data_IF_099448379589
#
_entry.id   IF_099448379589
#
_cell.length_a   1.000
_cell.length_b   1.000
_cell.length_c   1.000
_cell.angle_alpha   90.00
_cell.angle_beta   90.00
_cell.angle_gamma   90.00
#
_symmetry.space_group_name_H-M   'P 1'
#
loop_
_entity.id
_entity.type
_entity.pdbx_description
1 polymer ?
#
# COMPACT_ATOMS: atom_id res chain seq x y z
N UNK A 1 -47.48 -36.04 36.37
CA UNK A 1 -46.06 -36.71 34.94
C UNK A 1 -45.46 -35.31 34.05
N UNK A 2 -44.73 -35.03 33.84
CA UNK A 2 -43.57 -34.33 33.86
C UNK A 2 -43.50 -34.22 32.45
N UNK A 3 -43.65 -32.95 31.47
CA UNK A 3 -43.38 -32.82 30.03
C UNK A 3 -42.26 -32.39 29.82
N UNK A 4 -41.22 -33.03 29.09
CA UNK A 4 -39.96 -31.93 28.50
C UNK A 4 -40.22 -31.71 27.66
N UNK A 5 -39.76 -30.13 27.41
CA UNK A 5 -39.84 -29.71 25.76
C UNK A 5 -38.39 -29.88 25.18
N UNK A 6 -38.32 -30.28 24.70
CA UNK A 6 -36.89 -30.20 23.87
C UNK A 6 -36.35 -29.02 22.67
N UNK A 7 -35.77 -28.24 23.53
CA UNK A 7 -35.91 -26.76 22.37
C UNK A 7 -34.65 -27.04 21.70
N UNK A 8 -35.04 -26.92 20.10
CA UNK A 8 -34.38 -27.30 19.42
C UNK A 8 -33.38 -25.97 18.62
N UNK A 9 -32.42 -25.39 18.72
CA UNK A 9 -31.57 -24.89 18.49
C UNK A 9 -31.07 -24.90 16.95
N UNK A 10 -31.64 -23.98 16.11
CA UNK A 10 -30.79 -24.17 14.89
C UNK A 10 -29.97 -22.95 14.80
N UNK A 11 -28.41 -23.31 14.85
CA UNK A 11 -27.70 -22.52 14.29
C UNK A 11 -26.86 -22.21 13.16
N UNK A 12 -27.38 -21.03 12.65
CA UNK A 12 -27.60 -20.48 11.37
C UNK A 12 -26.05 -20.10 11.22
N UNK A 13 -25.30 -20.35 10.45
CA UNK A 13 -23.97 -20.61 9.80
C UNK A 13 -24.03 -19.28 9.11
N UNK A 14 -23.70 -17.82 9.31
CA UNK A 14 -23.40 -17.18 8.43
C UNK A 14 -22.20 -17.31 7.48
N UNK A 15 -22.32 -17.71 5.97
CA UNK A 15 -21.23 -17.93 5.24
C UNK A 15 -20.81 -16.48 5.00
N UNK A 16 -19.88 -15.59 5.73
CA UNK A 16 -18.94 -15.05 4.90
C UNK A 16 -18.10 -15.48 3.63
N UNK A 17 -18.82 -14.63 2.94
CA UNK A 17 -18.45 -15.17 1.79
C UNK A 17 -17.04 -14.41 1.40
N UNK A 18 -15.90 -15.11 1.24
CA UNK A 18 -14.59 -14.62 0.97
C UNK A 18 -14.23 -13.89 -0.32
N UNK A 19 -14.56 -13.05 -0.26
CA UNK A 19 -14.67 -11.92 -1.51
C UNK A 19 -13.07 -11.69 -1.24
N UNK A 20 -11.80 -12.14 -1.33
CA UNK A 20 -10.69 -11.68 -0.89
C UNK A 20 -10.61 -10.58 -1.97
N UNK A 21 -10.36 -9.08 -1.44
CA UNK A 21 -9.78 -8.26 -2.43
C UNK A 21 -8.04 -8.72 -2.56
N UNK A 22 -7.47 -9.18 -3.81
CA UNK A 22 -6.34 -10.16 -3.71
C UNK A 22 -5.09 -9.19 -4.10
N UNK A 23 -4.76 -7.63 -3.90
CA UNK A 23 -4.42 -6.81 -3.79
C UNK A 23 -3.52 -6.97 -2.41
N UNK A 24 -1.98 -6.83 -3.21
CA UNK A 24 -0.95 -7.04 -1.89
C UNK A 24 -1.02 -5.26 -1.37
N UNK A 25 -1.40 -5.13 -0.07
CA UNK A 25 -1.21 -3.85 0.43
C UNK A 25 -0.53 -3.42 1.48
N UNK A 26 0.35 -2.45 1.29
CA UNK A 26 1.45 -1.88 2.00
C UNK A 26 1.64 -0.59 2.83
N UNK A 27 1.19 -0.20 4.05
CA UNK A 27 0.79 1.05 4.50
C UNK A 27 1.79 1.81 5.70
N UNK A 28 2.35 2.92 5.34
CA UNK A 28 2.67 3.85 6.20
C UNK A 28 1.96 5.18 6.92
N UNK A 29 2.18 5.03 8.10
CA UNK A 29 1.33 5.75 9.13
C UNK A 29 1.85 7.24 9.27
N UNK A 30 1.19 8.37 8.56
CA UNK A 30 1.84 10.06 8.79
C UNK A 30 0.78 10.58 10.13
N UNK A 31 1.51 10.38 10.76
CA UNK A 31 1.07 10.49 12.05
C UNK A 31 0.22 9.64 12.53
N UNK A 32 -1.22 10.14 13.73
CA UNK A 32 -2.08 8.85 13.94
C UNK A 32 -3.64 8.90 13.11
N UNK A 33 -4.22 10.13 12.50
CA UNK A 33 -4.99 9.83 11.30
C UNK A 33 -4.73 10.06 10.39
N UNK A 34 -3.73 9.95 9.46
CA UNK A 34 -3.34 10.06 7.98
C UNK A 34 -2.60 9.03 7.66
N UNK A 35 -2.44 7.86 6.70
CA UNK A 35 -2.29 7.26 6.37
C UNK A 35 -1.80 7.08 4.29
N UNK A 36 -0.62 6.21 4.05
CA UNK A 36 -0.42 6.94 2.76
C UNK A 36 -0.22 4.89 2.63
N UNK A 37 -0.95 4.34 1.80
CA UNK A 37 -1.09 3.14 1.32
C UNK A 37 -0.55 3.10 -0.39
N UNK A 38 0.55 1.90 -0.31
CA UNK A 38 0.50 1.47 -1.70
C UNK A 38 -0.18 -0.02 -1.94
N UNK A 39 -1.07 -0.22 -2.91
CA UNK A 39 -1.77 -1.25 -3.01
C UNK A 39 -0.97 -1.67 -4.96
N UNK A 40 -0.97 -2.86 -4.81
CA UNK A 40 -0.49 -3.67 -5.76
C UNK A 40 -1.16 -4.94 -6.32
N UNK A 41 -2.18 -4.56 -7.35
CA UNK A 41 -2.96 -5.57 -8.37
C UNK A 41 -2.17 -6.12 -8.77
N UNK A 42 -2.37 -7.25 -9.18
CA UNK A 42 -1.89 -8.30 -10.00
C UNK A 42 -2.93 -8.07 -11.62
N UNK A 43 -1.95 -7.86 -12.35
CA UNK A 43 -2.40 -7.71 -14.34
C UNK A 43 -2.24 -9.02 -14.50
N UNK A 44 -1.40 -10.34 -14.23
CA UNK A 44 -1.01 -11.41 -14.93
C UNK A 44 -0.93 -12.32 -13.97
N UNK A 45 -1.88 -13.61 -13.91
CA UNK A 45 -1.52 -14.36 -13.44
C UNK A 45 -0.39 -15.24 -12.56
N UNK A 46 0.47 -15.09 -13.90
CA UNK A 46 1.73 -16.29 -13.97
C UNK A 46 3.23 -15.16 -13.97
N UNK A 47 3.07 -13.25 -14.27
CA UNK A 47 4.45 -12.82 -14.19
C UNK A 47 4.00 -12.08 -13.04
N UNK A 48 5.11 -11.45 -12.58
CA UNK A 48 5.13 -10.40 -11.49
C UNK A 48 5.13 -8.77 -12.21
N UNK A 49 3.44 -8.97 -12.78
CA UNK A 49 3.07 -7.89 -13.32
C UNK A 49 2.33 -7.14 -12.20
N UNK A 50 2.21 -5.87 -12.20
CA UNK A 50 1.22 -4.91 -10.91
C UNK A 50 0.67 -3.45 -11.40
N UNK A 51 -1.20 -3.56 -11.28
CA UNK A 51 -1.29 -1.90 -11.62
C UNK A 51 -1.06 -1.91 -9.96
N UNK A 52 0.00 -0.42 -9.64
CA UNK A 52 0.66 0.24 -8.84
C UNK A 52 -0.50 1.45 -8.76
N UNK A 53 -1.11 1.36 -7.78
CA UNK A 53 -1.96 2.94 -6.53
C UNK A 53 -1.63 3.21 -5.50
N UNK A 54 -1.18 4.77 -5.41
CA UNK A 54 -0.93 5.42 -4.33
C UNK A 54 -2.47 5.57 -3.67
N UNK A 55 -2.52 5.17 -2.76
CA UNK A 55 -3.91 5.68 -1.86
C UNK A 55 -3.33 6.60 -0.30
N UNK A 56 -3.85 7.74 -0.38
CA UNK A 56 -3.78 8.84 0.54
C UNK A 56 -4.96 8.95 1.26
N UNK A 57 -5.16 8.61 2.87
CA UNK A 57 -6.21 8.62 3.42
C UNK A 57 -5.89 9.84 4.25
N UNK A 58 -6.55 10.78 4.22
CA UNK A 58 -6.73 11.98 4.77
C UNK A 58 -7.31 11.70 6.26
N UNK A 59 -7.06 12.49 7.28
CA UNK A 59 -7.53 12.93 8.86
C UNK A 59 -8.78 12.77 9.10
N UNK A 60 -9.65 13.18 8.13
CA UNK A 60 -10.79 14.04 7.61
C UNK A 60 -11.81 12.34 7.47
N UNK A 61 -11.31 11.49 6.82
CA UNK A 61 -11.97 10.89 6.19
C UNK A 61 -11.56 10.31 4.52
N UNK A 62 -11.29 11.43 3.99
CA UNK A 62 -10.92 11.93 2.49
C UNK A 62 -9.99 10.67 1.96
N UNK A 63 -10.46 10.13 0.86
CA UNK A 63 -9.21 8.89 0.32
C UNK A 63 -9.19 9.77 -0.93
N UNK A 64 -7.32 9.93 -1.65
CA UNK A 64 -7.72 9.78 -2.98
C UNK A 64 -6.72 8.73 -3.59
N UNK A 65 -7.12 8.14 -4.42
CA UNK A 65 -6.33 7.67 -5.42
C UNK A 65 -5.66 7.70 -6.46
N UNK A 66 -4.19 7.32 -6.36
CA UNK A 66 -3.66 7.74 -7.95
C UNK A 66 -2.67 6.51 -8.42
N UNK A 67 -3.36 6.34 -10.03
CA UNK A 67 -2.47 5.17 -10.21
C UNK A 67 -1.18 5.33 -10.59
N UNK A 68 -0.06 4.84 -10.30
CA UNK A 68 1.18 5.05 -10.48
C UNK A 68 2.11 4.43 -11.83
N UNK A 69 3.12 4.31 -12.18
CA UNK A 69 3.73 3.76 -13.38
C UNK A 69 3.49 2.23 -13.09
N UNK A 70 3.36 1.29 -14.34
CA UNK A 70 2.84 0.35 -14.41
C UNK A 70 4.13 -0.54 -13.83
N UNK A 71 3.66 -1.81 -13.36
CA UNK A 71 5.33 -2.60 -13.08
C UNK A 71 4.94 -3.84 -13.86
N UNK A 72 5.79 -3.62 -15.02
CA UNK A 72 5.95 -4.38 -15.74
C UNK A 72 7.13 -5.54 -16.15
N UNK A 73 7.59 -5.98 -14.69
CA UNK A 73 8.47 -6.27 -14.97
C UNK A 73 9.13 -6.68 -13.07
N UNK A 74 8.27 -6.71 -11.96
CA UNK A 74 8.54 -6.91 -10.58
C UNK A 74 9.21 -5.79 -10.09
N UNK A 75 9.24 -4.82 -10.44
CA UNK A 75 9.57 -3.50 -10.24
C UNK A 75 8.95 -2.73 -9.11
N UNK A 76 8.08 -3.49 -8.37
CA UNK A 76 7.39 -2.37 -7.34
C UNK A 76 7.81 -1.76 -6.19
N UNK A 77 8.85 -2.23 -5.75
CA UNK A 77 9.80 -1.61 -4.49
C UNK A 77 9.44 -0.06 -5.21
N UNK A 78 8.86 0.91 -4.00
CA UNK A 78 9.31 2.39 -3.96
C UNK A 78 9.61 2.41 -2.48
N UNK A 79 10.60 3.81 -2.87
CA UNK A 79 11.11 4.77 -1.70
C UNK A 79 10.07 5.83 -1.41
N UNK A 80 10.34 5.67 -0.44
CA UNK A 80 9.74 7.04 0.40
C UNK A 80 10.25 8.13 1.29
N UNK A 81 10.36 9.01 1.08
CA UNK A 81 10.69 10.38 1.36
C UNK A 81 10.10 11.38 1.84
N UNK A 82 10.79 12.65 2.63
CA UNK A 82 10.07 13.59 3.45
C UNK A 82 10.82 14.62 2.89
N UNK A 83 9.40 15.25 1.77
CA UNK A 83 10.37 16.95 1.75
C UNK A 83 9.96 18.16 2.52
N UNK A 84 9.26 17.90 3.56
CA UNK A 84 8.61 18.36 4.90
C UNK A 84 7.51 18.51 5.53
N UNK A 85 7.14 19.02 6.08
CA UNK A 85 6.40 18.69 7.41
C UNK A 85 4.91 18.25 7.01
N UNK A 86 3.93 18.29 5.70
CA UNK A 86 3.29 17.41 5.72
C UNK A 86 3.59 17.27 3.97
N UNK A 87 4.56 16.86 3.57
CA UNK A 87 5.15 16.66 2.13
C UNK A 87 6.02 15.41 1.86
N UNK A 88 5.43 14.62 1.03
CA UNK A 88 5.98 13.49 0.90
C UNK A 88 6.33 13.17 -0.22
N UNK A 89 7.44 12.38 -0.82
CA UNK A 89 7.73 12.01 -2.02
C UNK A 89 7.73 10.52 -2.17
N UNK A 90 6.63 9.37 -3.11
CA UNK A 90 7.34 8.46 -3.52
C UNK A 90 8.20 8.32 -4.63
N UNK A 91 8.89 7.70 -4.87
CA UNK A 91 9.83 7.33 -5.49
C UNK A 91 10.29 5.95 -6.08
N UNK A 92 9.44 5.47 -7.35
CA UNK A 92 9.58 4.22 -8.13
C UNK A 92 10.50 4.08 -8.73
N UNK A 93 10.83 2.98 -9.63
CA UNK A 93 11.93 2.55 -10.78
C UNK A 93 11.65 4.04 -12.09
N UNK A 94 10.23 4.27 -12.44
CA UNK A 94 10.57 5.11 -13.46
C UNK A 94 9.36 6.16 -13.53
N UNK A 95 9.01 6.59 -11.96
CA UNK A 95 7.99 7.39 -11.58
C UNK A 95 8.45 8.26 -10.43
N UNK A 96 8.27 9.32 -10.05
CA UNK A 96 8.15 10.28 -8.83
C UNK A 96 6.86 10.92 -8.36
N UNK A 97 5.75 10.64 -7.56
CA UNK A 97 4.83 11.08 -7.31
C UNK A 97 5.15 12.31 -5.64
N UNK A 98 5.01 13.64 -5.94
CA UNK A 98 4.37 13.99 -4.47
C UNK A 98 3.68 14.41 -4.06
N UNK A 99 3.08 13.61 -2.56
CA UNK A 99 2.03 13.85 -1.48
C UNK A 99 1.78 15.04 -1.06
N UNK A 100 1.17 15.64 -1.04
CA UNK A 100 0.64 16.64 -0.18
C UNK A 100 -0.47 16.41 0.79
N UNK A 101 0.07 16.03 2.48
CA UNK A 101 -1.25 15.51 2.98
C UNK A 101 -2.26 16.96 4.02
N UNK A 102 -1.73 18.10 3.49
CA UNK A 102 -2.28 19.29 3.94
C UNK A 102 -3.34 19.61 2.92
N UNK A 103 -2.79 19.07 1.49
CA UNK A 103 -4.02 19.79 0.81
C UNK A 103 -4.83 18.42 -0.08
N UNK A 104 -4.67 17.19 0.22
CA UNK A 104 -4.88 16.01 0.21
C UNK A 104 -4.67 15.85 -1.26
N UNK A 105 -3.65 15.46 -1.50
CA UNK A 105 -3.31 15.74 -3.24
C UNK A 105 -2.35 14.76 -3.19
N UNK A 106 -2.47 13.70 -4.20
CA UNK A 106 -0.96 13.23 -5.14
C UNK A 106 -0.52 13.20 -6.64
N UNK A 107 0.31 13.91 -6.80
CA UNK A 107 0.76 14.00 -8.30
C UNK A 107 2.31 13.98 -8.37
N UNK A 108 2.43 13.69 -10.15
CA UNK A 108 3.67 13.62 -10.60
C UNK A 108 4.85 15.04 -10.06
N UNK A 109 5.99 14.37 -9.63
CA UNK A 109 6.63 15.39 -9.29
C UNK A 109 7.93 15.15 -8.13
N UNK A 110 8.68 15.67 -7.95
CA UNK A 110 9.68 15.51 -7.04
C UNK A 110 9.75 16.40 -6.37
N UNK A 111 10.66 16.38 -5.10
CA UNK A 111 11.30 17.91 -4.46
C UNK A 111 12.52 17.59 -4.41
N UNK A 112 13.20 18.58 -4.09
CA UNK A 112 14.84 18.86 -3.74
C UNK A 112 14.94 18.80 -1.92
N UNK A 113 15.71 18.18 -2.43
CA UNK A 113 16.41 17.85 -0.53
C UNK A 113 15.93 16.44 0.16
N UNK A 114 14.91 15.78 -0.11
CA UNK A 114 14.23 14.65 0.17
C UNK A 114 15.08 13.94 1.20
N UNK A 115 14.48 13.88 2.64
CA UNK A 115 15.11 12.82 3.37
C UNK A 115 14.43 11.11 3.45
N UNK A 116 15.18 10.31 3.50
CA UNK A 116 14.67 8.96 3.22
C UNK A 116 14.09 8.30 4.44
N UNK A 117 12.61 8.12 4.50
CA UNK A 117 12.08 7.58 5.54
C UNK A 117 12.32 6.04 5.38
N UNK A 118 11.84 5.06 4.56
CA UNK A 118 11.88 3.86 4.06
C UNK A 118 11.48 3.17 2.79
N UNK A 119 10.78 2.29 2.55
CA UNK A 119 10.70 1.48 1.48
C UNK A 119 9.78 0.81 1.40
N UNK A 120 8.78 0.52 0.55
CA UNK A 120 7.42 -0.62 0.33
C UNK A 120 8.43 -1.31 -0.69
N UNK A 121 8.70 -3.03 -0.29
CA UNK A 121 9.01 -3.92 -0.95
C UNK A 121 8.88 -4.66 -0.51
N UNK A 122 8.27 -5.78 -1.18
CA UNK A 122 8.20 -7.66 -1.06
C UNK A 122 8.99 -8.31 -2.36
N UNK A 123 9.40 -9.42 -2.13
CA UNK A 123 10.20 -10.13 -3.29
C UNK A 123 10.23 -11.70 -2.84
N UNK A 124 9.41 -12.68 -3.99
CA UNK A 124 9.52 -14.13 -3.75
C UNK A 124 8.54 -13.92 -2.48
N UNK A 125 9.05 -14.53 -1.60
CA UNK A 125 7.97 -15.20 -0.44
C UNK A 125 7.92 -13.96 1.05
N UNK A 126 8.94 -12.97 1.01
CA UNK A 126 8.70 -11.82 1.45
C UNK A 126 7.29 -10.95 0.94
N UNK A 127 6.66 -10.82 1.79
CA UNK A 127 5.19 -9.88 1.64
C UNK A 127 5.16 -8.56 1.52
N UNK A 128 4.71 -8.11 0.61
CA UNK A 128 4.42 -7.30 0.42
C UNK A 128 4.21 -5.77 1.84
N UNK A 129 4.87 -4.74 2.11
CA UNK A 129 5.15 -4.35 3.55
C UNK A 129 6.05 -2.85 3.17
N UNK A 130 6.08 -2.04 4.50
CA UNK A 130 6.76 -0.84 4.38
C UNK A 130 8.27 -1.12 5.53
N UNK A 131 9.27 -1.21 4.94
CA UNK A 131 10.35 -1.02 6.08
C UNK A 131 10.84 0.08 5.88
N UNK A 132 11.23 0.76 7.46
CA UNK A 132 11.55 1.69 8.07
C UNK A 132 13.39 1.82 7.76
N UNK A 133 13.69 3.45 7.29
CA UNK A 133 15.13 3.46 6.94
C UNK A 133 15.95 2.52 8.08
N UNK A 134 15.57 2.63 9.34
CA UNK A 134 16.29 1.93 10.53
C UNK A 134 16.36 0.24 10.03
N UNK A 135 15.59 -0.19 9.75
CA UNK A 135 15.71 -1.83 9.20
C UNK A 135 15.65 -1.78 7.18
N UNK A 136 16.06 -0.69 6.55
CA UNK A 136 16.19 -0.92 5.51
C UNK A 136 17.09 0.38 4.50
N UNK A 137 18.01 0.40 4.98
CA UNK A 137 18.72 2.33 4.55
C UNK A 137 18.72 2.20 3.03
N UNK A 138 18.65 2.82 2.45
CA UNK A 138 18.30 4.02 1.25
C UNK A 138 18.87 3.04 0.00
N UNK A 139 18.98 2.79 -0.70
CA UNK A 139 19.29 2.12 -2.23
C UNK A 139 18.66 2.31 -3.31
N UNK A 140 19.25 2.80 -4.50
CA UNK A 140 19.28 3.02 -5.67
C UNK A 140 17.78 1.80 -5.89
N UNK A 141 16.96 2.34 -6.54
CA UNK A 141 15.95 1.26 -7.62
C UNK A 141 16.77 1.19 -8.57
N UNK A 142 17.60 -0.04 -8.89
CA UNK A 142 17.76 -0.72 -10.09
C UNK A 142 17.40 -1.60 -10.81
N UNK A 143 16.68 -0.93 -11.85
CA UNK A 143 16.03 -2.30 -13.09
C UNK A 143 17.04 -3.42 -13.15
N UNK A 144 16.92 -4.69 -12.08
CA UNK A 144 17.47 -6.09 -12.65
C UNK A 144 16.37 -6.98 -13.19
N UNK A 145 16.57 -6.94 -14.24
CA UNK A 145 15.55 -8.02 -14.81
C UNK A 145 14.98 -9.00 -14.42
N UNK A 146 13.82 -9.79 -13.87
CA UNK A 146 13.22 -10.70 -12.88
C UNK A 146 14.32 -12.06 -13.26
#
# INVERSE_FOLDING_TARGET
MRYRAITLSIIAAWLVGCGGDDNLVASYSIGKDVALRLELKPIHPFLAEYERIAVLQGSDGSTVRQKLALDTGGYSATNLYQCGPARFMLKGYFDNWLIDTAAGTVRSGACDSPVYIGIFEGKGREPWRFHSSQQRPEKALIPSGG
#
